data_IF_118067054632
#
_entry.id   IF_118067054632
#
_cell.length_a   1.000
_cell.length_b   1.000
_cell.length_c   1.000
_cell.angle_alpha   90.00
_cell.angle_beta   90.00
_cell.angle_gamma   90.00
#
_symmetry.space_group_name_H-M   'P 1'
#
loop_
_entity.id
_entity.type
_entity.pdbx_description
1 polymer ?
#
# COMPACT_ATOMS: atom_id res chain seq x y z
N UNK A 1 5.12 12.48 22.00
CA UNK A 1 4.56 11.13 22.18
C UNK A 1 3.39 10.89 20.62
N UNK A 2 2.97 11.86 20.14
CA UNK A 2 1.88 11.18 19.74
C UNK A 2 2.44 10.98 17.71
N UNK A 3 3.28 11.82 17.22
CA UNK A 3 3.89 11.79 15.87
C UNK A 3 4.80 10.57 16.06
N UNK A 4 5.78 9.78 16.97
CA UNK A 4 6.43 8.52 17.10
C UNK A 4 5.16 7.42 16.19
N UNK A 5 3.64 7.63 17.18
CA UNK A 5 2.46 6.47 16.92
C UNK A 5 2.12 6.58 15.50
N UNK A 6 2.17 7.81 14.89
CA UNK A 6 1.62 8.14 13.45
C UNK A 6 2.11 7.28 12.31
N UNK A 7 3.89 7.30 12.71
CA UNK A 7 5.08 7.12 11.86
C UNK A 7 4.93 5.60 12.10
N UNK A 8 4.80 5.13 13.17
CA UNK A 8 4.88 3.47 13.54
C UNK A 8 3.65 3.23 12.70
N UNK A 9 2.35 4.26 12.45
CA UNK A 9 1.04 3.34 11.55
C UNK A 9 1.26 3.28 10.78
N UNK A 10 1.78 4.42 9.89
CA UNK A 10 2.03 4.61 8.48
C UNK A 10 2.93 3.19 8.20
N UNK A 11 4.08 2.69 8.59
CA UNK A 11 4.70 2.19 8.71
C UNK A 11 4.28 0.85 8.35
N UNK A 12 3.21 0.52 9.29
CA UNK A 12 2.10 -0.37 9.66
C UNK A 12 1.28 -0.63 8.31
N UNK A 13 0.68 0.02 7.65
CA UNK A 13 0.20 0.35 7.24
C UNK A 13 0.97 -0.12 5.55
N UNK A 14 1.77 0.89 5.18
CA UNK A 14 2.67 0.31 4.33
C UNK A 14 2.96 -1.17 3.89
N UNK A 15 3.80 -1.73 5.05
CA UNK A 15 3.88 -3.04 5.03
C UNK A 15 2.71 -3.59 4.65
N UNK A 16 1.35 -3.75 5.52
CA UNK A 16 -0.22 -4.53 5.10
C UNK A 16 -0.39 -4.36 3.64
N UNK A 17 0.02 -3.33 3.00
CA UNK A 17 -0.39 -2.89 2.15
C UNK A 17 0.37 -3.77 1.12
N UNK A 18 2.22 -3.23 0.92
CA UNK A 18 2.55 -4.77 0.18
C UNK A 18 2.20 -6.17 0.21
N UNK A 19 2.31 -6.51 1.31
CA UNK A 19 1.32 -8.04 1.62
C UNK A 19 0.56 -8.44 0.55
N UNK A 20 -0.78 -7.46 0.62
CA UNK A 20 -1.75 -7.65 0.36
C UNK A 20 -1.61 -7.01 -1.86
N UNK A 21 -1.16 -6.42 -1.84
CA UNK A 21 -0.88 -5.77 -3.27
C UNK A 21 0.38 -7.35 -3.50
N UNK A 22 1.25 -7.80 -3.35
CA UNK A 22 2.10 -9.01 -3.54
C UNK A 22 0.68 -10.24 -3.93
N UNK A 23 0.18 -10.52 -2.92
CA UNK A 23 -1.23 -11.58 -3.24
C UNK A 23 -2.25 -11.01 -4.21
N UNK A 24 -2.42 -9.58 -4.53
CA UNK A 24 -3.15 -9.61 -5.59
C UNK A 24 -2.64 -9.60 -7.02
N UNK A 25 -1.52 -9.60 -7.22
CA UNK A 25 -0.51 -9.73 -8.35
C UNK A 25 -0.31 -10.76 -8.45
N UNK A 26 -0.02 -11.68 -7.49
CA UNK A 26 0.33 -13.07 -7.62
C UNK A 26 -1.41 -14.25 -8.86
N UNK A 27 -2.55 -13.45 -8.01
CA UNK A 27 -3.58 -13.78 -8.52
C UNK A 27 -4.27 -13.24 -9.88
N UNK A 28 -3.18 -12.20 -10.27
CA UNK A 28 -3.77 -11.82 -11.69
C UNK A 28 -2.46 -12.42 -12.06
N UNK A 29 -1.32 -12.57 -12.23
CA UNK A 29 -0.60 -13.72 -13.05
C UNK A 29 -1.01 -15.09 -12.81
N UNK A 30 -1.55 -15.65 -12.15
CA UNK A 30 -1.96 -16.76 -12.17
C UNK A 30 -3.22 -17.32 -13.14
N UNK A 31 -4.00 -15.82 -12.75
CA UNK A 31 -5.22 -15.99 -13.71
C UNK A 31 -5.03 -16.02 -15.47
N UNK A 32 -3.56 -15.35 -15.42
CA UNK A 32 -3.42 -14.78 -17.05
C UNK A 32 -3.29 -16.02 -17.31
N UNK A 33 -2.02 -17.08 -16.72
CA UNK A 33 -1.63 -18.63 -17.01
C UNK A 33 -2.59 -19.45 -16.92
N UNK A 34 -4.12 -19.69 -16.19
CA UNK A 34 -5.13 -20.34 -16.73
C UNK A 34 -5.73 -20.15 -17.51
N UNK A 35 -6.40 -18.89 -17.96
CA UNK A 35 -7.04 -18.48 -19.41
C UNK A 35 -6.39 -19.48 -20.67
N UNK A 36 -5.54 -19.65 -20.69
CA UNK A 36 -5.36 -20.91 -21.84
C UNK A 36 -6.01 -21.80 -21.62
N UNK A 37 -6.41 -22.76 -20.73
CA UNK A 37 -7.50 -24.02 -20.54
C UNK A 37 -8.57 -23.91 -20.01
N UNK A 38 -8.99 -22.77 -19.98
CA UNK A 38 -10.75 -22.29 -19.32
C UNK A 38 -10.94 -21.02 -19.70
N UNK A 39 -11.70 -20.23 -20.75
CA UNK A 39 -12.37 -19.29 -21.26
C UNK A 39 -12.94 -18.25 -19.98
N UNK A 40 -13.75 -18.92 -19.29
CA UNK A 40 -15.33 -18.95 -18.82
C UNK A 40 -15.03 -18.49 -16.85
N UNK A 41 -13.45 -18.58 -16.50
CA UNK A 41 -13.44 -18.32 -14.89
C UNK A 41 -12.49 -17.54 -14.52
N UNK A 42 -11.95 -16.34 -15.27
CA UNK A 42 -11.04 -15.41 -14.68
C UNK A 42 -11.68 -14.34 -14.52
N UNK A 43 -12.05 -13.69 -13.50
CA UNK A 43 -12.46 -12.89 -12.90
C UNK A 43 -11.45 -12.05 -11.98
N UNK A 44 -11.20 -11.36 -12.95
CA UNK A 44 -9.59 -10.27 -13.13
C UNK A 44 -10.05 -9.09 -12.28
N UNK A 45 -11.30 -8.54 -12.27
CA UNK A 45 -12.12 -7.30 -12.00
C UNK A 45 -12.13 -7.46 -10.52
N UNK A 46 -11.89 -8.50 -9.54
CA UNK A 46 -11.53 -8.09 -8.22
C UNK A 46 -10.04 -8.59 -7.50
N UNK A 47 -9.15 -8.88 -8.26
CA UNK A 47 -7.68 -8.88 -7.78
C UNK A 47 -7.11 -7.23 -8.30
N UNK A 48 -7.77 -7.09 -9.75
CA UNK A 48 -7.06 -5.49 -10.11
C UNK A 48 -7.55 -4.51 -9.36
N UNK A 49 -9.01 -4.17 -8.62
CA UNK A 49 -9.55 -3.38 -7.83
C UNK A 49 -8.65 -3.35 -6.71
N UNK A 50 -8.23 -4.90 -6.65
CA UNK A 50 -8.03 -4.85 -4.76
C UNK A 50 -6.57 -4.28 -4.98
N UNK A 51 -5.62 -4.57 -6.28
CA UNK A 51 -4.19 -3.81 -5.92
C UNK A 51 -4.17 -2.82 -6.13
N UNK A 52 -5.33 -1.76 -7.12
CA UNK A 52 -5.38 -0.38 -6.92
C UNK A 52 -5.67 0.45 -5.84
N UNK A 53 -6.89 -0.67 -4.92
CA UNK A 53 -7.37 0.24 -3.68
C UNK A 53 -5.97 0.10 -2.61
N UNK A 54 -5.21 -0.94 -2.61
CA UNK A 54 -3.85 -1.07 -1.84
C UNK A 54 -2.74 -0.45 -2.26
N UNK A 55 -2.48 -0.05 -3.77
CA UNK A 55 -1.56 1.14 -3.76
C UNK A 55 -2.43 2.34 -3.36
N UNK A 56 -3.23 2.84 -3.52
CA UNK A 56 -3.69 4.23 -2.65
C UNK A 56 -3.69 4.16 -1.32
N UNK A 57 -3.64 2.89 -0.78
CA UNK A 57 -3.63 2.90 0.65
C UNK A 57 -2.32 3.50 1.29
N UNK A 58 -1.64 2.28 0.73
CA UNK A 58 0.34 2.33 0.69
C UNK A 58 0.45 3.72 0.67
N UNK A 59 0.02 5.02 -0.51
CA UNK A 59 0.19 5.80 -0.66
C UNK A 59 -0.04 7.36 0.38
N UNK A 60 -1.37 6.74 0.84
CA UNK A 60 -2.05 7.59 2.30
C UNK A 60 -1.02 7.34 3.18
N UNK A 61 -0.02 5.64 3.52
CA UNK A 61 0.62 5.98 4.29
C UNK A 61 1.88 6.69 4.30
N UNK A 62 2.38 6.49 3.87
CA UNK A 62 3.75 7.07 2.82
C UNK A 62 3.54 8.59 3.03
N UNK A 63 2.38 9.05 2.80
CA UNK A 63 2.09 10.60 2.65
C UNK A 63 2.38 11.00 4.05
N UNK A 64 1.83 10.28 5.15
CA UNK A 64 1.27 10.31 6.16
C UNK A 64 2.99 10.19 7.29
N UNK A 65 3.86 9.54 6.94
CA UNK A 65 5.23 9.59 7.27
C UNK A 65 6.07 9.94 7.16
N UNK A 66 5.59 10.83 5.21
CA UNK A 66 6.24 11.88 4.86
C UNK A 66 5.98 13.58 6.12
N UNK A 67 4.86 13.80 6.05
CA UNK A 67 4.32 14.87 6.73
C UNK A 67 4.60 14.93 7.88
N UNK A 68 4.66 13.43 8.72
CA UNK A 68 5.88 13.67 9.96
C UNK A 68 6.61 14.17 10.41
N UNK A 69 7.38 13.51 9.33
CA UNK A 69 8.89 14.12 9.24
C UNK A 69 9.23 15.31 8.42
N UNK A 70 8.32 15.84 7.68
CA UNK A 70 8.46 17.09 7.45
C UNK A 70 8.53 18.32 8.77
N UNK A 71 7.24 17.66 9.21
CA UNK A 71 6.73 18.80 10.60
C UNK A 71 7.92 18.37 11.90
N UNK A 72 8.50 17.51 11.98
CA UNK A 72 9.60 16.92 12.59
C UNK A 72 11.06 18.23 12.27
N UNK A 73 11.30 17.91 10.97
CA UNK A 73 12.41 18.73 10.44
C UNK A 73 12.07 20.43 10.66
N UNK A 74 10.84 20.71 9.97
CA UNK A 74 10.21 22.40 10.77
C UNK A 74 10.65 22.42 12.23
N UNK A 75 10.08 21.45 12.92
CA UNK A 75 10.16 21.87 14.62
C UNK A 75 11.88 21.70 15.20
N UNK A 76 12.54 20.90 14.27
CA UNK A 76 14.05 21.20 14.70
C UNK A 76 14.69 22.68 13.83
N UNK A 77 14.27 22.79 13.06
CA UNK A 77 14.82 24.53 11.94
C UNK A 77 14.55 25.30 12.82
N UNK A 78 12.90 25.24 13.94
CA UNK A 78 12.59 26.78 14.09
C UNK A 78 12.78 26.55 15.71
N UNK A 79 13.79 25.44 16.33
CA UNK A 79 14.67 25.40 17.50
C UNK A 79 16.10 25.41 17.34
N UNK A 80 17.00 25.69 15.95
CA UNK A 80 18.22 25.61 16.44
C UNK A 80 18.37 26.90 16.07
#
# INVERSE_FOLDING_TARGET
MQIGSVITQGLIGMQNSQAEMTRSATQIAQATTTQSDNPQATDLVEPLINLQLQSQLFDSSARVVQVADETLGTLLDTKA
#
